data_IF_444000992568
#
_entry.id   IF_444000992568
#
_cell.length_a   1.000
_cell.length_b   1.000
_cell.length_c   1.000
_cell.angle_alpha   90.00
_cell.angle_beta   90.00
_cell.angle_gamma   90.00
#
_symmetry.space_group_name_H-M   'P 1'
#
loop_
_entity.id
_entity.type
_entity.pdbx_description
1 polymer ?
#
# COMPACT_ATOMS: atom_id res chain seq x y z
N UNK A 1 -21.71 -2.57 27.68
CA UNK A 1 -20.13 -2.50 27.33
C UNK A 1 -19.38 -2.23 26.02
N UNK A 2 -20.00 -1.21 25.23
CA UNK A 2 -19.84 -0.40 24.56
C UNK A 2 -18.78 1.13 24.52
N UNK A 3 -18.57 1.19 25.80
CA UNK A 3 -17.62 2.88 25.77
C UNK A 3 -16.29 2.39 25.49
N UNK A 4 -15.77 1.77 25.99
CA UNK A 4 -14.13 1.45 26.09
C UNK A 4 -13.42 0.97 24.99
N UNK A 5 -14.33 0.82 23.62
CA UNK A 5 -13.77 -0.07 22.36
C UNK A 5 -14.10 1.12 21.43
N UNK A 6 -14.96 2.39 21.83
CA UNK A 6 -14.77 3.29 20.55
C UNK A 6 -13.57 4.37 21.29
N UNK A 7 -13.11 4.20 22.51
CA UNK A 7 -11.69 4.98 22.76
C UNK A 7 -10.39 4.58 21.96
N UNK A 8 -10.19 3.42 21.61
CA UNK A 8 -9.01 2.49 20.55
C UNK A 8 -8.95 3.08 19.64
N UNK A 9 -10.15 2.87 18.85
CA UNK A 9 -10.24 3.20 17.64
C UNK A 9 -9.49 4.69 17.09
N UNK A 10 -8.70 4.76 16.51
CA UNK A 10 -7.87 5.91 15.76
C UNK A 10 -7.21 6.56 16.62
N UNK A 11 -6.95 5.76 17.96
CA UNK A 11 -5.90 6.03 18.90
C UNK A 11 -3.95 6.44 18.02
N UNK A 12 -4.22 5.70 17.38
CA UNK A 12 -3.03 5.55 16.56
C UNK A 12 -2.54 6.79 15.56
N UNK A 13 -3.97 7.25 14.52
CA UNK A 13 -3.72 8.26 14.35
C UNK A 13 -3.35 9.64 14.99
N UNK A 14 -3.40 9.63 15.91
CA UNK A 14 -3.32 10.76 16.59
C UNK A 14 -2.08 10.76 17.24
N UNK A 15 -1.32 9.51 16.88
CA UNK A 15 0.19 9.49 17.82
C UNK A 15 0.85 10.65 17.74
N UNK A 16 2.00 10.88 18.74
CA UNK A 16 3.06 12.06 18.58
C UNK A 16 4.21 11.54 17.43
N UNK A 17 3.93 10.34 17.13
CA UNK A 17 5.46 9.74 16.92
C UNK A 17 4.47 9.57 14.64
N UNK A 18 5.28 10.63 14.36
CA UNK A 18 4.80 10.51 12.85
C UNK A 18 5.11 8.80 11.79
N UNK A 19 6.33 8.74 12.54
CA UNK A 19 6.53 7.04 11.88
C UNK A 19 4.92 5.89 12.29
N UNK A 20 4.67 6.31 13.66
CA UNK A 20 3.16 5.45 13.88
C UNK A 20 1.93 6.44 13.30
N UNK A 21 1.96 7.66 13.58
CA UNK A 21 0.81 7.81 12.69
C UNK A 21 0.35 7.32 11.15
N UNK A 22 1.72 7.74 10.52
CA UNK A 22 1.61 6.74 9.06
C UNK A 22 1.60 5.56 8.79
N UNK A 23 1.89 4.66 10.24
CA UNK A 23 1.63 3.29 10.31
C UNK A 23 -0.26 3.15 9.83
N UNK A 24 -0.13 3.44 11.10
CA UNK A 24 -1.68 3.47 10.90
C UNK A 24 -2.79 4.20 10.15
N UNK A 25 -2.32 4.89 9.19
CA UNK A 25 -3.22 6.00 8.28
C UNK A 25 -2.79 4.99 7.13
N UNK A 26 -1.44 3.95 6.41
CA UNK A 26 -1.39 3.02 5.52
C UNK A 26 -2.18 2.08 6.38
N UNK A 27 -2.58 1.60 7.75
CA UNK A 27 -3.23 0.32 7.59
C UNK A 27 -4.93 0.92 7.44
N UNK A 28 -5.64 1.69 7.76
CA UNK A 28 -6.53 2.56 7.29
C UNK A 28 -6.72 2.85 6.31
N UNK A 29 -6.07 3.17 4.97
CA UNK A 29 -5.95 3.64 4.03
C UNK A 29 -6.35 2.41 3.37
N UNK A 30 -5.66 1.69 2.94
CA UNK A 30 -4.79 0.51 2.04
C UNK A 30 -6.55 -0.95 2.33
N UNK A 31 -6.66 -1.04 3.97
CA UNK A 31 -7.72 -1.94 4.29
C UNK A 31 -9.40 -1.40 3.94
N UNK A 32 -9.30 0.23 3.85
CA UNK A 32 -10.73 0.59 3.04
C UNK A 32 -10.99 0.76 1.73
N UNK A 33 -9.39 0.79 1.09
CA UNK A 33 -9.41 0.65 -0.81
C UNK A 33 -9.35 -0.73 -1.18
N UNK A 34 -9.13 -1.44 -0.57
CA UNK A 34 -9.55 -2.99 -1.14
C UNK A 34 -11.32 -3.66 -0.58
N UNK A 35 -11.72 -3.01 0.25
CA UNK A 35 -12.77 -3.37 1.07
C UNK A 35 -14.00 -2.33 -0.03
N UNK A 36 -13.52 -1.58 -0.68
CA UNK A 36 -14.35 -0.09 -1.32
C UNK A 36 -14.80 -1.56 -1.88
N UNK A 37 -16.72 -0.55 -1.53
CA UNK A 37 -17.78 -1.04 -2.60
C UNK A 37 -17.66 -0.93 -4.13
N UNK A 38 -17.78 -1.91 -4.97
CA UNK A 38 -17.91 -1.42 -6.47
C UNK A 38 -18.93 -0.38 -6.63
N UNK A 39 -18.15 1.02 -7.45
CA UNK A 39 -19.03 1.66 -7.96
C UNK A 39 -19.18 3.26 -6.74
N UNK A 40 -18.63 3.16 -6.02
CA UNK A 40 -18.07 3.77 -4.88
C UNK A 40 -16.72 5.12 -5.12
N UNK A 41 -16.51 5.76 -5.58
CA UNK A 41 -15.33 6.74 -5.84
C UNK A 41 -14.41 6.69 -4.70
N UNK A 42 -13.18 5.99 -5.22
CA UNK A 42 -11.96 5.52 -4.06
C UNK A 42 -11.89 6.75 -3.95
N UNK A 43 -11.14 7.53 -2.58
CA UNK A 43 -10.75 8.88 -2.12
C UNK A 43 -9.04 8.28 -2.66
N UNK A 44 -8.40 9.89 -3.07
CA UNK A 44 -7.06 10.16 -3.25
C UNK A 44 -6.33 9.08 -1.87
N UNK A 45 -5.11 8.63 -2.35
CA UNK A 45 -4.31 8.16 -1.00
C UNK A 45 -4.10 9.12 -0.78
N UNK A 46 -4.05 9.25 1.24
CA UNK A 46 -3.80 10.39 1.83
C UNK A 46 -2.39 10.67 2.36
N UNK A 47 -1.24 9.86 1.76
CA UNK A 47 -0.08 10.35 2.07
C UNK A 47 0.68 9.14 0.60
N UNK A 48 1.88 9.67 0.28
CA UNK A 48 2.64 8.96 -0.30
C UNK A 48 3.27 7.07 0.01
N UNK A 49 3.02 7.32 1.03
CA UNK A 49 3.33 5.82 1.79
C UNK A 49 2.06 4.98 1.64
N UNK A 50 1.00 5.34 1.60
CA UNK A 50 -0.59 5.13 1.43
C UNK A 50 -0.66 4.74 0.10
N UNK A 51 0.10 5.26 -1.33
CA UNK A 51 -0.38 5.77 -2.54
C UNK A 51 0.70 4.34 -2.89
N UNK A 52 1.85 4.41 -2.54
CA UNK A 52 2.50 3.57 -3.00
C UNK A 52 2.16 2.45 -2.17
N UNK A 53 2.06 1.78 -0.82
CA UNK A 53 1.27 0.43 -0.61
C UNK A 53 -0.05 -0.11 -1.26
N UNK A 54 -1.06 0.94 -2.14
CA UNK A 54 -1.86 0.67 -2.85
C UNK A 54 -1.74 0.13 -4.05
N UNK A 55 -0.84 0.59 -4.89
CA UNK A 55 0.42 0.33 -5.95
C UNK A 55 0.78 -1.22 -5.81
N UNK A 56 1.47 -1.06 -4.70
CA UNK A 56 2.48 -2.13 -4.54
C UNK A 56 1.09 -3.71 -4.05
N UNK A 57 0.28 -3.58 -3.31
CA UNK A 57 -0.50 -4.15 -2.97
C UNK A 57 -1.21 -5.22 -4.77
N UNK A 58 -2.11 -3.69 -5.35
CA UNK A 58 -2.32 -4.57 -6.43
C UNK A 58 -1.54 -4.70 -7.59
N UNK A 59 0.04 -4.29 -7.11
CA UNK A 59 0.98 -5.43 -8.33
C UNK A 59 0.87 -6.71 -7.77
N UNK A 60 1.41 -6.88 -6.55
CA UNK A 60 1.07 -8.38 -5.99
C UNK A 60 0.05 -9.39 -6.21
N UNK A 61 -0.90 -8.45 -6.30
CA UNK A 61 -1.94 -9.47 -6.24
C UNK A 61 -2.26 -9.63 -7.62
N UNK A 62 -1.79 -9.01 -8.73
CA UNK A 62 -2.01 -9.34 -10.29
C UNK A 62 -0.80 -10.59 -10.70
N UNK A 63 0.31 -10.12 -9.94
CA UNK A 63 1.47 -11.32 -10.66
C UNK A 63 1.29 -12.30 -9.59
N UNK A 64 0.72 -12.37 -8.32
CA UNK A 64 0.43 -13.85 -7.87
C UNK A 64 -0.45 -14.31 -7.01
N UNK A 65 -1.53 -14.21 -8.77
CA UNK A 65 -3.09 -14.69 -8.54
C UNK A 65 -3.33 -16.08 -7.67
N UNK A 66 -2.31 -16.94 -8.06
CA UNK A 66 -2.79 -18.41 -7.51
C UNK A 66 -2.59 -18.29 -6.00
N UNK A 67 -1.15 -18.07 -5.68
CA UNK A 67 -1.09 -17.71 -4.74
C UNK A 67 -2.28 -17.12 -3.43
N UNK A 68 -2.68 -16.08 -3.96
CA UNK A 68 -3.89 -15.38 -2.96
C UNK A 68 -5.03 -16.03 -3.32
N UNK A 69 -5.61 -17.00 -4.04
CA UNK A 69 -7.00 -17.63 -4.43
C UNK A 69 -6.83 -18.94 -3.06
N UNK A 70 -5.83 -18.95 -2.35
CA UNK A 70 -5.85 -20.43 -1.55
C UNK A 70 -5.99 -19.93 0.15
N UNK A 71 -5.99 -18.10 0.00
CA UNK A 71 -6.34 -17.47 1.48
C UNK A 71 -7.85 -17.76 1.87
N UNK A 72 -8.57 -17.59 1.08
CA UNK A 72 -9.74 -18.46 1.37
C UNK A 72 -10.01 -19.38 2.40
N UNK A 73 -9.43 -20.34 1.80
CA UNK A 73 -8.94 -21.33 2.70
C UNK A 73 -8.13 -21.62 4.46
N UNK A 74 -7.29 -20.68 4.13
CA UNK A 74 -7.00 -20.14 5.54
C UNK A 74 -7.75 -19.76 6.67
N UNK A 75 -8.93 -18.87 6.33
CA UNK A 75 -9.67 -18.27 6.93
C UNK A 75 -10.97 -18.53 6.63
N UNK A 76 -11.16 -19.68 6.50
CA UNK A 76 -12.57 -20.51 6.04
C UNK A 76 -13.31 -20.34 8.06
N UNK A 77 -12.28 -21.01 8.66
CA UNK A 77 -12.55 -20.84 10.35
C UNK A 77 -12.37 -19.59 11.16
N UNK A 78 -12.62 -18.37 10.36
CA UNK A 78 -12.55 -17.12 11.14
C UNK A 78 -13.76 -16.62 11.45
N UNK A 79 -14.01 -16.30 12.32
CA UNK A 79 -15.44 -15.23 13.06
C UNK A 79 -15.06 -13.86 13.90
N UNK A 80 -15.76 -13.23 13.71
CA UNK A 80 -15.37 -11.81 14.25
C UNK A 80 -14.68 -11.69 15.76
N UNK A 81 -14.74 -12.83 16.59
CA UNK A 81 -14.02 -13.17 17.54
C UNK A 81 -12.53 -13.14 17.44
N UNK A 82 -12.17 -14.37 16.18
CA UNK A 82 -10.83 -15.14 15.98
C UNK A 82 -10.07 -14.10 14.98
N UNK A 83 -10.45 -13.07 14.45
CA UNK A 83 -10.01 -12.62 13.33
C UNK A 83 -8.86 -11.72 13.19
N UNK A 84 -8.74 -10.72 14.24
CA UNK A 84 -7.35 -10.77 15.17
C UNK A 84 -6.65 -11.44 15.76
N UNK A 85 -6.68 -11.84 16.20
CA UNK A 85 -5.61 -13.35 16.80
C UNK A 85 -5.28 -14.67 15.90
N UNK A 86 -6.15 -14.62 15.21
CA UNK A 86 -5.87 -15.49 14.12
C UNK A 86 -4.23 -14.55 13.05
N UNK A 87 -5.16 -13.07 12.50
CA UNK A 87 -4.13 -12.34 12.11
C UNK A 87 -2.95 -12.32 12.56
N UNK A 88 -2.89 -11.97 13.89
CA UNK A 88 -1.66 -11.96 14.62
C UNK A 88 -0.76 -13.14 14.94
N UNK A 89 -1.60 -14.28 15.18
CA UNK A 89 -0.59 -15.19 14.75
C UNK A 89 -0.11 -15.79 13.45
N UNK A 90 -0.49 -15.89 12.47
CA UNK A 90 0.14 -15.74 11.29
C UNK A 90 1.46 -14.58 11.20
N UNK A 91 0.94 -13.20 12.09
CA UNK A 91 2.30 -11.95 11.64
C UNK A 91 3.15 -12.53 12.67
N UNK A 92 3.25 -12.65 13.43
CA UNK A 92 3.94 -13.30 14.91
C UNK A 92 4.84 -14.38 14.31
N UNK A 93 4.45 -15.87 13.31
CA UNK A 93 5.06 -16.51 13.18
C UNK A 93 5.79 -16.31 11.55
N UNK A 94 4.98 -14.96 10.43
CA UNK A 94 5.86 -14.73 9.71
C UNK A 94 7.07 -14.26 10.13
N UNK A 95 7.08 -13.19 11.31
CA UNK A 95 7.89 -11.98 11.43
C UNK A 95 8.93 -12.98 12.62
N UNK A 96 8.58 -14.44 13.00
CA UNK A 96 9.83 -15.16 14.33
C UNK A 96 10.93 -14.67 14.23
N UNK A 97 11.60 -14.26 15.72
CA UNK A 97 13.18 -13.94 15.71
C UNK A 97 14.11 -15.35 15.12
N UNK A 98 13.58 -16.45 15.02
CA UNK A 98 14.55 -17.28 14.40
C UNK A 98 14.38 -17.33 12.66
N UNK A 99 13.79 -16.31 12.23
CA UNK A 99 13.96 -16.38 10.73
C UNK A 99 14.67 -14.55 10.51
N UNK A 100 15.12 -14.37 11.33
CA UNK A 100 15.54 -12.66 11.22
C UNK A 100 16.78 -12.66 10.73
N UNK A 101 16.73 -12.51 9.12
CA UNK A 101 17.41 -11.54 8.07
C UNK A 101 17.21 -9.96 8.50
N UNK A 102 17.42 -9.21 8.11
CA UNK A 102 17.06 -7.60 8.11
C UNK A 102 15.94 -7.78 7.35
N UNK A 103 15.38 -6.18 8.06
CA UNK A 103 14.04 -6.37 7.76
C UNK A 103 13.63 -6.05 6.15
N UNK A 104 13.26 -7.52 5.64
CA UNK A 104 12.98 -6.65 3.94
C UNK A 104 11.34 -5.75 3.76
N UNK A 105 11.44 -4.80 2.46
CA UNK A 105 10.50 -4.08 2.63
C UNK A 105 8.86 -5.18 1.92
N UNK A 106 9.40 -6.09 1.04
CA UNK A 106 8.74 -7.17 0.89
C UNK A 106 7.83 -8.06 2.44
N UNK A 107 8.85 -7.67 2.94
CA UNK A 107 7.80 -8.91 4.32
C UNK A 107 7.12 -7.23 5.11
N UNK A 108 7.31 -6.23 4.89
CA UNK A 108 6.78 -4.91 5.33
C UNK A 108 5.43 -5.44 4.88
N UNK A 109 5.16 -4.69 3.30
CA UNK A 109 4.21 -4.91 2.66
C UNK A 109 3.10 -5.91 2.51
N UNK A 110 3.78 -7.40 2.89
CA UNK A 110 2.89 -8.75 3.02
C UNK A 110 2.18 -8.58 4.13
N UNK A 111 2.44 -7.75 5.34
CA UNK A 111 1.40 -7.74 6.29
C UNK A 111 0.45 -6.82 5.76
N UNK A 112 -0.14 -5.53 5.63
CA UNK A 112 -0.97 -4.86 4.78
C UNK A 112 -1.67 -5.27 4.34
N UNK A 113 -1.21 -6.53 2.80
CA UNK A 113 -2.09 -6.89 1.89
C UNK A 113 -2.36 -8.70 2.30
N UNK A 114 -1.93 -9.26 3.85
CA UNK A 114 -2.79 -10.29 4.52
C UNK A 114 -3.49 -9.82 5.42
N UNK A 115 -3.95 -8.26 5.49
CA UNK A 115 -4.50 -8.05 6.60
C UNK A 115 -5.87 -7.56 5.52
N UNK A 116 -5.75 -7.01 4.68
CA UNK A 116 -6.58 -6.88 3.42
C UNK A 116 -7.51 -7.86 2.54
N UNK A 117 -7.03 -8.89 2.73
CA UNK A 117 -7.24 -10.17 2.02
C UNK A 117 -8.11 -10.76 3.24
N UNK A 118 -7.79 -10.56 4.52
CA UNK A 118 -8.81 -11.20 5.59
C UNK A 118 -9.73 -10.29 5.79
N UNK A 119 -9.70 -8.65 5.77
CA UNK A 119 -10.78 -7.82 5.52
C UNK A 119 -11.90 -8.29 4.58
N UNK A 120 -11.75 -8.60 3.23
CA UNK A 120 -12.52 -8.76 2.41
C UNK A 120 -12.96 -10.17 2.31
N UNK A 121 -12.35 -10.80 3.22
CA UNK A 121 -12.73 -12.67 3.31
C UNK A 121 -14.10 -12.29 4.79
N UNK A 122 -13.64 -11.43 5.83
CA UNK A 122 -14.68 -10.70 6.34
C UNK A 122 -15.80 -10.53 5.96
N UNK A 123 -15.41 -8.94 5.27
CA UNK A 123 -16.87 -8.96 4.26
C UNK A 123 -17.66 -9.55 3.63
N UNK A 124 -17.14 -10.61 2.34
CA UNK A 124 -17.78 -11.50 1.64
C UNK A 124 -18.64 -12.77 3.14
N UNK A 125 -18.14 -12.74 3.87
CA UNK A 125 -19.06 -13.64 4.97
C UNK A 125 -20.21 -12.99 6.09
N UNK A 126 -20.19 -11.49 5.90
CA UNK A 126 -21.18 -10.61 6.46
C UNK A 126 -20.61 -9.97 7.67
N UNK A 127 -19.03 -9.91 7.53
CA UNK A 127 -18.63 -9.41 9.28
C UNK A 127 -18.06 -8.18 8.89
N UNK A 128 -18.60 -7.64 8.15
CA UNK A 128 -18.18 -6.15 7.77
C UNK A 128 -17.95 -5.12 9.06
N UNK A 129 -18.33 -5.42 10.41
CA UNK A 129 -18.35 -4.68 11.53
C UNK A 129 -17.22 -4.66 11.90
N UNK A 130 -16.08 -5.95 11.83
CA UNK A 130 -14.87 -5.97 12.02
C UNK A 130 -13.57 -5.41 11.21
N UNK A 131 -14.12 -4.56 10.21
CA UNK A 131 -13.19 -3.64 9.97
C UNK A 131 -12.50 -2.98 10.29
N UNK A 132 -12.82 -1.75 11.29
CA UNK A 132 -12.18 -1.16 11.76
C UNK A 132 -10.97 -1.45 13.32
N UNK A 133 -11.42 -2.75 13.84
CA UNK A 133 -10.90 -3.18 14.72
C UNK A 133 -9.26 -4.29 13.51
N UNK A 134 -10.09 -4.54 12.36
CA UNK A 134 -8.19 -5.41 11.91
C UNK A 134 -7.72 -3.89 11.69
N UNK A 135 -8.19 -2.85 10.86
CA UNK A 135 -7.22 -1.85 10.82
C UNK A 135 -6.30 -1.23 11.98
N UNK A 136 -7.38 -1.47 13.56
CA UNK A 136 -6.19 -1.37 14.24
C UNK A 136 -5.59 -2.53 14.85
N UNK A 137 -5.46 -3.74 14.55
CA UNK A 137 -5.12 -4.66 14.74
C UNK A 137 -3.63 -4.58 14.18
N UNK A 138 -3.54 -4.32 12.79
CA UNK A 138 -2.80 -4.15 11.88
C UNK A 138 -1.15 -2.94 12.22
N UNK A 139 -2.47 -2.10 12.39
CA UNK A 139 -1.78 -0.61 12.91
C UNK A 139 -0.63 -0.74 14.23
N UNK A 140 -1.77 -1.78 15.08
CA UNK A 140 -1.00 -1.75 16.47
C UNK A 140 0.25 -2.78 16.66
N UNK A 141 0.27 -3.78 15.19
CA UNK A 141 1.21 -4.80 15.04
C UNK A 141 2.15 -4.25 13.96
N UNK A 142 1.56 -3.03 13.55
CA UNK A 142 3.17 -2.51 12.48
C UNK A 142 4.23 -1.14 13.30
N UNK A 143 3.35 -0.66 14.68
CA UNK A 143 3.82 0.28 15.44
C UNK A 143 4.94 -0.54 16.16
N UNK A 144 4.81 -1.76 16.68
CA UNK A 144 5.10 -2.56 17.88
C UNK A 144 6.36 -3.19 17.38
N UNK A 145 6.05 -3.63 15.97
CA UNK A 145 6.96 -4.81 15.63
C UNK A 145 7.98 -4.03 14.66
N UNK A 146 7.49 -3.21 13.40
CA UNK A 146 7.71 -2.47 12.42
C UNK A 146 8.50 -1.34 12.70
N UNK A 147 7.60 -0.80 13.03
CA UNK A 147 8.56 0.96 13.54
C UNK A 147 9.66 0.93 13.76
N UNK A 148 9.77 0.54 15.08
CA UNK A 148 11.13 -0.12 15.47
C UNK A 148 12.75 -0.06 14.24
N UNK A 149 12.04 -1.21 13.88
CA UNK A 149 13.27 -2.25 12.77
C UNK A 149 13.28 -0.82 11.74
N UNK A 150 12.29 -0.16 10.90
CA UNK A 150 12.48 1.03 10.05
C UNK A 150 12.94 2.51 10.38
N UNK A 151 12.79 2.96 12.13
CA UNK A 151 13.60 3.83 12.40
C UNK A 151 14.57 4.24 12.14
N UNK A 152 15.37 3.69 12.36
CA UNK A 152 17.03 3.93 11.32
C UNK A 152 17.41 3.52 10.08
N UNK A 153 16.40 2.93 9.59
CA UNK A 153 16.42 2.93 8.13
C UNK A 153 15.62 3.79 7.26
N UNK A 154 15.35 5.13 7.50
CA UNK A 154 14.97 6.21 7.31
C UNK A 154 14.01 6.04 7.17
N UNK A 155 12.53 5.12 8.09
CA UNK A 155 11.55 5.35 7.99
C UNK A 155 10.40 5.05 7.11
N UNK A 156 9.13 5.58 6.79
CA UNK A 156 8.57 5.16 5.24
C UNK A 156 9.13 5.61 4.37
N UNK A 157 10.45 6.43 4.23
CA UNK A 157 10.93 6.55 3.10
C UNK A 157 11.70 5.68 1.92
N UNK A 158 12.59 4.46 2.81
CA UNK A 158 12.83 3.37 2.24
C UNK A 158 12.03 2.77 1.26
N UNK A 159 10.10 2.56 2.19
CA UNK A 159 9.24 1.87 1.61
C UNK A 159 8.95 2.95 0.06
N UNK A 160 8.53 3.64 0.32
CA UNK A 160 8.22 4.73 -0.93
C UNK A 160 9.19 4.41 -1.97
N UNK A 161 10.64 4.85 -1.93
CA UNK A 161 11.53 4.64 -2.60
C UNK A 161 11.57 3.01 -3.07
N UNK A 162 11.19 1.73 -2.54
CA UNK A 162 11.15 0.20 -2.63
C UNK A 162 9.80 0.49 -4.09
N UNK A 163 8.88 0.86 -3.54
CA UNK A 163 6.94 0.85 -3.86
C UNK A 163 6.57 2.08 -4.69
N UNK A 164 7.19 2.92 -4.68
CA UNK A 164 6.26 3.56 -5.25
C UNK A 164 6.26 4.31 -6.46
N UNK A 165 5.77 4.25 -7.14
CA UNK A 165 5.47 4.71 -8.67
C UNK A 165 6.56 5.53 -8.57
N UNK A 166 7.88 4.87 -9.51
CA UNK A 166 8.39 5.72 -10.34
C UNK A 166 7.98 6.70 -11.19
N UNK A 167 7.87 7.49 -10.85
CA UNK A 167 7.12 8.69 -11.27
C UNK A 167 8.13 8.49 -12.64
N UNK A 168 7.77 7.93 -14.23
CA UNK A 168 8.02 7.66 -14.90
C UNK A 168 9.05 8.77 -15.89
N UNK A 169 10.30 8.54 -15.43
CA UNK A 169 11.71 9.55 -15.66
C UNK A 169 11.28 9.21 -17.51
N UNK A 170 10.99 8.13 -17.96
CA UNK A 170 10.43 7.59 -18.79
C UNK A 170 9.66 8.38 -19.40
N UNK A 171 8.55 8.58 -19.09
CA UNK A 171 7.12 9.53 -19.48
C UNK A 171 7.94 10.93 -19.59
N UNK A 172 8.68 11.78 -18.71
CA UNK A 172 9.23 12.64 -18.94
C UNK A 172 10.38 12.88 -20.19
N UNK A 173 11.17 11.63 -20.09
CA UNK A 173 11.93 11.49 -21.12
C UNK A 173 11.34 11.51 -22.59
N UNK A 174 10.72 10.63 -22.58
CA UNK A 174 9.67 10.51 -23.93
C UNK A 174 9.16 11.64 -24.23
N UNK A 175 8.81 12.59 -23.39
CA UNK A 175 7.95 13.71 -23.47
C UNK A 175 8.71 15.21 -24.23
N UNK A 176 10.02 15.24 -23.43
CA UNK A 176 10.89 15.59 -23.93
C UNK A 176 11.98 15.60 -25.33
N UNK A 177 11.84 13.68 -25.59
CA UNK A 177 12.40 13.55 -26.55
C UNK A 177 11.47 13.77 -27.51
N UNK A 178 10.31 13.41 -27.67
CA UNK A 178 9.30 14.12 -28.45
C UNK A 178 9.22 15.56 -28.72
N UNK A 179 9.33 16.28 -27.80
CA UNK A 179 9.42 17.72 -28.44
C UNK A 179 10.84 18.48 -28.95
N UNK A 180 11.60 17.85 -28.49
CA UNK A 180 13.09 18.01 -29.19
C UNK A 180 13.24 18.01 -30.96
N UNK A 181 12.31 16.38 -30.80
CA UNK A 181 12.41 15.61 -32.47
C UNK A 181 11.69 16.58 -33.31
N UNK A 182 10.48 17.10 -32.35
CA UNK A 182 9.11 18.13 -33.17
C UNK A 182 9.26 19.44 -33.24
N UNK A 183 10.59 20.29 -32.77
CA UNK A 183 11.73 21.29 -32.83
C UNK A 183 12.37 21.40 -33.77
N UNK A 184 13.03 19.81 -34.21
CA UNK A 184 13.80 19.45 -35.33
C UNK A 184 13.13 19.69 -36.39
N UNK A 185 12.14 18.65 -36.56
CA UNK A 185 11.46 18.67 -37.90
C UNK A 185 10.76 19.84 -38.25
N UNK A 186 10.55 21.03 -37.27
CA UNK A 186 9.87 22.21 -37.64
C UNK A 186 11.24 23.14 -38.22
N UNK A 187 12.27 23.04 -37.57
CA UNK A 187 13.92 23.72 -38.28
C UNK A 187 14.08 23.11 -39.41
N UNK A 188 14.14 21.46 -39.87
CA UNK A 188 14.25 21.23 -40.97
C UNK A 188 13.23 21.52 -41.91
N UNK A 189 11.96 21.79 -41.96
CA UNK A 189 10.96 22.20 -42.85
C UNK A 189 10.97 23.28 -43.18
N UNK A 190 11.40 23.84 -42.11
CA UNK A 190 11.59 25.63 -42.11
C UNK A 190 13.16 26.13 -42.76
N UNK A 191 14.24 25.19 -43.05
CA UNK A 191 14.94 25.02 -44.21
C UNK A 191 14.79 24.79 -45.26
N UNK A 192 14.06 24.21 -45.51
CA UNK A 192 13.43 23.30 -46.65
C UNK A 192 12.63 24.61 -47.54
N UNK A 193 12.08 25.18 -46.81
CA UNK A 193 11.09 26.29 -47.42
C UNK A 193 11.89 27.25 -47.76
N UNK A 194 12.88 28.09 -46.69
CA UNK A 194 14.18 29.04 -47.16
C UNK A 194 14.48 28.90 -48.30
N UNK A 195 15.16 27.75 -48.63
CA UNK A 195 15.91 27.29 -49.42
C UNK A 195 15.32 27.16 -50.73
N UNK A 196 13.86 27.00 -50.94
CA UNK A 196 13.24 26.68 -52.18
C UNK A 196 12.55 28.20 -52.49
N UNK A 197 12.91 29.05 -51.94
CA UNK A 197 12.26 30.55 -51.54
C UNK A 197 13.62 30.81 -52.11
N UNK A 198 14.87 31.25 -52.49
CA UNK A 198 15.61 31.44 -52.82
C UNK A 198 15.90 31.16 -54.14
N UNK A 199 15.60 29.77 -54.84
CA UNK A 199 15.66 29.69 -56.10
C UNK A 199 14.48 29.99 -56.80
#
# INVERSE_FOLDING_TARGET
MGRSDDAVIGRGLNSPDPLVREAFLMAYDYISYVTAKPGVPLCPAPSRASAALRHAGDELLIRFPIFFRRWPRVFQDVTEHTACPTLLSILDEHFAPTRRRDLAWSAVLSVFVLAGQLALHCQDRGMEDITPQIQECVGSYVERVICPEIRDKGGWSGFISRFGEKQNLEDHVVKVCCWSLLLLCVGILSYFIWTRRKT
#
